data_IF_038024241095
#
_entry.id   IF_038024241095
#
_cell.length_a   1.000
_cell.length_b   1.000
_cell.length_c   1.000
_cell.angle_alpha   90.00
_cell.angle_beta   90.00
_cell.angle_gamma   90.00
#
_symmetry.space_group_name_H-M   'P 1'
#
loop_
_entity.id
_entity.type
_entity.pdbx_description
1 polymer ?
#
# COMPACT_ATOMS: atom_id res chain seq x y z
N UNK A 1 14.22 -10.19 4.08
CA UNK A 1 13.20 -10.71 4.24
C UNK A 1 11.65 -10.69 3.98
N UNK A 2 10.78 -10.81 4.98
CA UNK A 2 9.88 -10.26 4.76
C UNK A 2 9.53 -9.28 5.25
N UNK A 3 9.77 -7.99 6.42
CA UNK A 3 9.80 -6.95 6.37
C UNK A 3 10.03 -5.78 4.89
N UNK A 4 11.47 -6.52 4.67
CA UNK A 4 11.62 -6.07 3.36
C UNK A 4 10.98 -5.44 2.31
N UNK A 5 10.49 -7.17 1.86
CA UNK A 5 9.47 -7.47 1.23
C UNK A 5 7.95 -6.51 0.84
N UNK A 6 7.69 -6.54 2.20
CA UNK A 6 6.65 -5.65 2.90
C UNK A 6 6.99 -4.11 2.77
N UNK A 7 7.90 -3.54 2.84
CA UNK A 7 8.73 -2.23 2.43
C UNK A 7 8.24 -1.60 1.05
N UNK A 8 8.73 -3.01 0.11
CA UNK A 8 9.02 -2.65 -1.48
C UNK A 8 7.53 -2.72 -1.51
N UNK A 9 6.65 -3.56 -1.38
CA UNK A 9 5.30 -3.21 -1.54
C UNK A 9 4.88 -1.60 -0.89
N UNK A 10 4.89 -1.14 -0.45
CA UNK A 10 4.34 -0.09 -0.15
C UNK A 10 4.65 0.82 -0.92
N UNK A 11 6.15 0.83 -1.64
CA UNK A 11 6.88 1.50 -2.68
C UNK A 11 5.37 1.48 -3.97
N UNK A 12 5.40 0.55 -4.37
CA UNK A 12 4.65 0.29 -5.33
C UNK A 12 3.14 0.50 -5.21
N UNK A 13 2.63 0.35 -3.92
CA UNK A 13 1.30 0.75 -3.69
C UNK A 13 1.42 2.57 -3.89
N UNK A 14 2.60 2.84 -3.80
CA UNK A 14 2.80 4.62 -3.63
C UNK A 14 2.71 4.79 -4.84
N UNK A 15 4.07 4.84 -5.39
CA UNK A 15 4.00 5.00 -6.53
C UNK A 15 3.60 4.52 -8.15
N UNK A 16 2.82 3.47 -8.10
CA UNK A 16 2.06 3.19 -8.63
C UNK A 16 1.03 2.46 -9.13
N UNK A 17 0.03 2.29 -10.16
CA UNK A 17 -1.02 1.86 -9.97
C UNK A 17 -1.56 0.30 -10.19
N UNK A 18 0.08 -0.30 -10.11
CA UNK A 18 -0.46 -1.68 -10.35
C UNK A 18 -1.21 -2.82 -9.48
N UNK A 19 -1.87 -3.55 -9.92
CA UNK A 19 -2.77 -4.40 -9.04
C UNK A 19 -2.27 -4.72 -8.01
N UNK A 20 -2.81 -5.11 -7.16
CA UNK A 20 -2.30 -5.80 -5.33
C UNK A 20 -1.47 -7.25 -6.07
N UNK A 21 -2.23 -8.13 -7.07
CA UNK A 21 -1.86 -9.21 -7.32
C UNK A 21 0.11 -9.00 -7.59
N UNK A 22 -0.16 -7.96 -8.86
CA UNK A 22 1.05 -7.94 -9.53
C UNK A 22 2.09 -7.19 -8.33
N UNK A 23 1.70 -6.33 -7.24
CA UNK A 23 2.73 -5.58 -6.96
C UNK A 23 3.69 -7.28 -5.87
N UNK A 24 2.43 -8.20 -5.42
CA UNK A 24 2.66 -9.52 -4.59
C UNK A 24 3.71 -9.94 -5.67
N UNK A 25 3.55 -10.41 -6.58
CA UNK A 25 4.30 -11.35 -7.24
C UNK A 25 5.80 -10.27 -7.55
N UNK A 26 5.66 -8.95 -7.83
CA UNK A 26 6.86 -8.70 -8.05
C UNK A 26 7.70 -8.66 -6.79
N UNK A 27 7.15 -8.45 -5.57
CA UNK A 27 8.11 -8.09 -4.25
C UNK A 27 8.57 -9.57 -3.66
N UNK A 28 7.95 -11.17 -4.19
CA UNK A 28 8.01 -12.04 -4.19
C UNK A 28 7.61 -13.06 -3.24
N UNK A 29 5.77 -12.66 -3.13
CA UNK A 29 5.01 -13.23 -2.72
C UNK A 29 5.19 -14.15 -3.62
N UNK A 30 4.67 -15.74 -2.67
CA UNK A 30 3.62 -16.66 -3.70
C UNK A 30 2.16 -16.60 -3.83
N UNK A 31 1.56 -15.68 -2.88
CA UNK A 31 0.28 -15.87 -2.81
C UNK A 31 -0.36 -15.12 -2.39
N UNK A 32 -1.52 -14.30 -2.94
CA UNK A 32 -1.95 -12.93 -2.22
C UNK A 32 -2.89 -12.84 -0.88
N UNK A 33 -2.85 -14.59 -0.57
CA UNK A 33 -3.22 -14.38 0.88
C UNK A 33 -2.49 -14.00 1.52
N UNK A 34 -1.28 -14.89 1.43
CA UNK A 34 -0.12 -15.05 2.31
C UNK A 34 0.42 -13.40 2.77
N UNK A 35 0.56 -12.78 1.55
CA UNK A 35 0.92 -11.42 0.85
C UNK A 35 -0.02 -10.26 2.26
N UNK A 36 -1.53 -10.84 2.01
CA UNK A 36 -2.42 -9.67 2.98
C UNK A 36 -1.86 -10.11 4.42
N UNK A 37 -2.01 -11.47 4.62
CA UNK A 37 -1.66 -11.56 6.48
C UNK A 37 -0.36 -11.02 7.11
N UNK A 38 0.55 -10.95 5.40
CA UNK A 38 1.93 -10.70 5.89
C UNK A 38 2.03 -8.91 6.35
N UNK A 39 1.77 -8.57 5.04
CA UNK A 39 1.27 -6.95 5.24
C UNK A 39 0.50 -6.34 6.29
N UNK A 40 -0.47 -6.87 6.51
CA UNK A 40 -1.07 -6.58 7.81
C UNK A 40 -0.57 -6.71 9.11
N UNK A 41 0.10 -7.65 9.34
CA UNK A 41 1.07 -7.98 10.26
C UNK A 41 1.88 -6.80 10.26
N UNK A 42 2.77 -6.41 9.67
CA UNK A 42 3.60 -5.70 9.68
C UNK A 42 3.18 -3.49 9.42
N UNK A 43 2.24 -3.64 8.64
CA UNK A 43 1.69 -3.02 8.03
C UNK A 43 0.27 -2.15 9.24
N UNK A 44 -0.47 -2.66 10.27
CA UNK A 44 -1.82 -2.81 10.42
C UNK A 44 -2.90 -2.56 9.61
N UNK A 45 -2.49 -2.65 8.31
CA UNK A 45 -3.70 -2.55 7.51
C UNK A 45 -3.24 -3.28 5.87
N UNK A 46 -4.59 -4.01 5.21
CA UNK A 46 -4.17 -4.65 4.42
C UNK A 46 -3.52 -3.64 3.18
N UNK A 47 -3.17 -4.60 1.79
CA UNK A 47 -2.65 -3.59 1.30
C UNK A 47 -3.74 -2.91 0.58
N UNK A 48 -4.59 -2.99 0.15
CA UNK A 48 -5.76 -2.23 -0.25
C UNK A 48 -5.80 -1.36 0.19
N UNK A 49 -6.22 -1.48 1.99
CA UNK A 49 -6.50 -0.42 2.70
C UNK A 49 -5.70 0.71 2.82
N UNK A 50 -4.14 -0.31 2.72
CA UNK A 50 -3.05 1.46 2.77
C UNK A 50 -3.25 1.79 1.33
N UNK A 51 -3.77 1.86 -0.03
CA UNK A 51 -3.59 1.87 -1.25
C UNK A 51 -4.91 3.23 -1.10
N UNK A 52 -5.72 2.81 -0.44
CA UNK A 52 -7.45 3.48 0.00
C UNK A 52 -6.81 4.84 0.78
N UNK A 53 -6.04 4.07 1.79
CA UNK A 53 -5.88 5.63 2.78
C UNK A 53 -4.59 6.39 1.92
N UNK A 54 -3.91 5.87 1.51
CA UNK A 54 -2.67 6.99 0.73
C UNK A 54 -3.74 7.72 -0.59
N UNK A 55 -4.65 7.32 -1.19
CA UNK A 55 -5.69 8.49 -2.41
C UNK A 55 -6.06 9.01 -1.13
N UNK A 56 -6.82 8.46 -0.06
CA UNK A 56 -7.51 9.54 0.52
C UNK A 56 -6.64 10.66 1.23
N UNK A 57 -5.68 10.31 1.99
CA UNK A 57 -4.94 11.13 2.41
C UNK A 57 -4.50 12.52 1.14
N UNK A 58 -4.08 11.98 -0.01
CA UNK A 58 -3.87 12.95 -0.96
C UNK A 58 -4.75 13.64 -0.96
N UNK A 59 -6.08 12.99 -1.12
CA UNK A 59 -7.04 14.14 -1.40
C UNK A 59 -7.57 15.23 -0.09
N UNK A 60 -7.32 14.89 0.95
CA UNK A 60 -7.27 15.43 1.96
C UNK A 60 -6.85 16.65 2.28
N UNK A 61 -5.25 15.97 1.82
CA UNK A 61 -4.52 17.21 1.92
C UNK A 61 -4.76 18.39 1.14
N UNK A 62 -4.92 18.06 -0.27
CA UNK A 62 -5.47 19.37 -1.42
C UNK A 62 -6.74 19.60 -0.80
N UNK A 63 -7.81 19.20 -0.18
CA UNK A 63 -8.77 19.79 0.66
C UNK A 63 -8.42 20.68 1.70
N UNK A 64 -7.48 20.29 2.53
CA UNK A 64 -7.17 21.10 3.59
C UNK A 64 -6.62 22.38 2.99
N UNK A 65 -5.70 22.34 2.12
CA UNK A 65 -5.04 23.47 1.76
C UNK A 65 -6.13 24.81 1.18
N UNK A 66 -6.82 24.53 0.63
CA UNK A 66 -8.09 24.98 0.13
C UNK A 66 -8.89 25.43 1.04
N UNK A 67 -9.23 24.72 2.18
CA UNK A 67 -9.61 25.01 3.47
C UNK A 67 -9.13 26.19 4.32
N UNK A 68 -7.88 26.24 4.61
CA UNK A 68 -6.80 27.25 5.61
C UNK A 68 -6.65 28.64 4.32
N UNK A 69 -7.05 28.59 3.24
CA UNK A 69 -7.07 29.72 2.54
C UNK A 69 -8.09 30.17 2.60
#
# INVERSE_FOLDING_TARGET
LMEYRVLKATEYLYNTDESISNICINVGFNGISYFGKTFKKFMNCTPSQYRANIKNTKKFESTEIKKDN
#
